data_IF_304347928892
#
_entry.id   IF_304347928892
#
_cell.length_a   1.000
_cell.length_b   1.000
_cell.length_c   1.000
_cell.angle_alpha   90.00
_cell.angle_beta   90.00
_cell.angle_gamma   90.00
#
_symmetry.space_group_name_H-M   'P 1'
#
loop_
_entity.id
_entity.type
_entity.pdbx_description
1 polymer ?
#
# COMPACT_ATOMS: atom_id res chain seq x y z
N UNK A 1 21.76 35.51 -25.85
CA UNK A 1 20.70 34.09 -26.28
C UNK A 1 21.31 33.39 -25.25
N UNK A 2 20.13 33.58 -23.91
CA UNK A 2 20.65 33.13 -22.87
C UNK A 2 19.81 31.74 -22.72
N UNK A 3 19.84 30.33 -22.47
CA UNK A 3 19.64 29.62 -22.06
C UNK A 3 19.01 28.98 -20.71
N UNK A 4 17.30 29.64 -20.39
CA UNK A 4 17.57 29.75 -19.27
C UNK A 4 16.73 28.12 -18.94
N UNK A 5 18.08 27.08 -17.78
CA UNK A 5 17.61 25.98 -16.99
C UNK A 5 16.53 25.93 -16.40
N UNK A 6 15.39 24.68 -17.21
CA UNK A 6 14.30 24.50 -16.15
C UNK A 6 15.06 23.86 -15.22
N UNK A 7 14.40 24.79 -14.45
CA UNK A 7 14.87 24.45 -12.72
C UNK A 7 13.44 23.04 -11.88
N UNK A 8 13.86 21.39 -12.13
CA UNK A 8 13.17 20.59 -11.49
C UNK A 8 12.82 20.88 -10.15
N UNK A 9 11.65 21.43 -10.12
CA UNK A 9 10.67 21.37 -8.67
C UNK A 9 10.64 19.71 -8.18
N UNK A 10 11.68 19.90 -6.79
CA UNK A 10 11.40 18.87 -6.16
C UNK A 10 10.28 18.31 -5.89
N UNK A 11 9.96 17.18 -5.74
CA UNK A 11 9.14 16.46 -5.04
C UNK A 11 8.71 17.16 -3.70
N UNK A 12 7.33 17.79 -3.35
CA UNK A 12 7.32 18.19 -2.64
C UNK A 12 7.19 16.87 -1.74
N UNK A 13 7.53 16.80 -0.03
CA UNK A 13 7.75 15.87 0.83
C UNK A 13 6.08 15.80 0.96
N UNK A 14 5.37 14.36 1.26
CA UNK A 14 3.96 13.72 1.08
C UNK A 14 3.19 14.35 2.27
N UNK A 15 3.36 15.70 3.13
CA UNK A 15 3.19 15.33 4.22
C UNK A 15 1.67 15.87 4.91
N UNK A 16 0.95 15.49 3.69
CA UNK A 16 -0.51 15.81 3.86
C UNK A 16 -1.44 13.94 4.79
N UNK A 17 -0.65 13.15 5.39
CA UNK A 17 -1.17 12.00 5.25
C UNK A 17 -0.36 11.54 6.66
N UNK A 18 -0.38 11.98 7.37
CA UNK A 18 0.16 11.72 8.64
C UNK A 18 -1.40 12.05 9.47
N UNK A 19 -1.98 10.66 10.45
CA UNK A 19 -3.11 10.68 11.07
C UNK A 19 -2.61 11.23 12.27
N UNK A 20 -3.92 11.40 13.02
CA UNK A 20 -3.60 12.58 13.87
C UNK A 20 -3.37 11.60 15.14
N UNK A 21 -2.59 10.40 15.51
CA UNK A 21 -1.99 9.51 16.18
C UNK A 21 -2.92 9.00 17.05
N UNK A 22 -4.15 9.71 17.08
CA UNK A 22 -5.27 8.72 18.03
C UNK A 22 -5.61 7.46 17.28
N UNK A 23 -5.56 6.22 18.12
CA UNK A 23 -6.30 5.12 18.17
C UNK A 23 -8.10 5.19 17.69
N UNK A 24 -8.34 4.63 16.72
CA UNK A 24 -10.14 4.58 16.48
C UNK A 24 -10.95 4.18 17.84
N UNK A 25 -11.63 5.24 17.99
CA UNK A 25 -12.81 5.14 19.06
C UNK A 25 -13.71 4.12 19.35
N UNK A 26 -13.57 3.55 19.02
CA UNK A 26 -14.99 2.06 19.19
C UNK A 26 -16.21 2.49 19.59
N UNK A 27 -16.07 3.42 20.33
CA UNK A 27 -17.78 4.05 21.26
C UNK A 27 -18.70 4.67 20.18
N UNK A 28 -17.89 5.78 19.88
CA UNK A 28 -17.93 6.58 18.69
C UNK A 28 -18.62 6.08 17.50
N UNK A 29 -17.88 5.06 17.01
CA UNK A 29 -17.75 4.41 15.57
C UNK A 29 -18.94 3.76 15.75
N UNK A 30 -19.13 2.77 16.94
CA UNK A 30 -20.64 1.99 17.03
C UNK A 30 -21.80 3.08 17.19
N UNK A 31 -21.64 4.26 17.63
CA UNK A 31 -22.98 5.46 17.74
C UNK A 31 -22.82 5.77 16.19
N UNK A 32 -21.94 5.77 15.43
CA UNK A 32 -21.52 6.61 13.98
C UNK A 32 -22.33 5.55 12.95
N UNK A 33 -22.10 3.98 13.28
CA UNK A 33 -22.67 2.88 12.07
C UNK A 33 -24.16 2.57 13.26
N UNK A 34 -24.66 2.88 13.68
CA UNK A 34 -25.87 3.10 14.41
C UNK A 34 -26.94 3.98 13.89
N UNK A 35 -26.44 5.65 13.67
CA UNK A 35 -26.75 6.18 12.86
C UNK A 35 -26.90 6.03 11.54
N UNK A 36 -25.71 5.44 11.32
CA UNK A 36 -25.66 4.97 9.52
C UNK A 36 -27.32 4.24 8.86
N UNK A 37 -27.11 3.03 9.46
CA UNK A 37 -27.90 2.23 9.63
C UNK A 37 -29.22 2.42 9.68
N UNK A 38 -29.74 3.37 10.45
CA UNK A 38 -30.93 4.46 10.32
C UNK A 38 -30.80 5.54 9.63
N UNK A 39 -30.15 6.07 9.30
CA UNK A 39 -30.17 6.89 7.94
C UNK A 39 -30.24 6.25 6.37
N UNK A 40 -29.77 4.83 6.29
CA UNK A 40 -29.92 4.12 5.68
C UNK A 40 -31.38 3.52 5.28
N UNK A 41 -32.53 3.61 6.44
CA UNK A 41 -33.86 3.23 6.37
C UNK A 41 -33.72 1.65 6.97
N UNK A 42 -32.59 1.48 7.71
CA UNK A 42 -32.54 -0.19 8.27
C UNK A 42 -32.87 -0.05 9.65
N UNK A 43 -33.11 -0.72 9.80
CA UNK A 43 -33.99 -1.06 11.98
C UNK A 43 -32.16 -1.90 12.42
N UNK A 44 -31.75 -1.08 13.11
CA UNK A 44 -30.91 -1.48 14.30
C UNK A 44 -30.94 -3.16 14.43
N UNK A 45 -32.24 -3.24 15.19
CA UNK A 45 -32.81 -3.93 16.25
C UNK A 45 -33.15 -4.98 15.78
N UNK A 46 -32.70 -5.35 14.45
CA UNK A 46 -33.30 -6.69 13.75
C UNK A 46 -32.18 -7.63 14.47
N UNK A 47 -32.26 -8.90 14.42
CA UNK A 47 -31.43 -10.02 14.40
C UNK A 47 -30.16 -10.09 13.46
N UNK A 48 -29.67 -9.94 12.75
CA UNK A 48 -28.57 -9.64 11.65
C UNK A 48 -27.73 -8.72 12.18
N UNK A 49 -28.43 -7.29 12.84
CA UNK A 49 -27.95 -6.12 12.77
C UNK A 49 -27.71 -5.64 14.16
N UNK A 50 -28.09 -6.48 15.16
CA UNK A 50 -27.65 -6.28 17.02
C UNK A 50 -26.56 -5.83 17.33
N UNK A 51 -25.11 -6.70 16.60
CA UNK A 51 -23.88 -6.56 16.62
C UNK A 51 -23.40 -5.74 15.72
N UNK A 52 -23.69 -5.71 14.27
CA UNK A 52 -23.13 -4.40 12.76
C UNK A 52 -22.37 -3.66 13.89
N UNK A 53 -23.00 -2.65 14.63
CA UNK A 53 -22.18 -1.23 15.08
C UNK A 53 -20.91 -1.77 15.61
N UNK A 54 -20.50 -2.83 16.46
CA UNK A 54 -19.77 -3.22 17.15
C UNK A 54 -18.50 -3.76 15.87
N UNK A 55 -19.03 -4.81 15.59
CA UNK A 55 -18.43 -5.40 14.06
C UNK A 55 -18.09 -4.49 13.07
N UNK A 56 -18.64 -3.38 12.73
CA UNK A 56 -18.21 -2.51 11.96
C UNK A 56 -17.17 -1.56 12.57
N UNK A 57 -17.21 -1.23 13.42
CA UNK A 57 -16.75 -0.17 14.21
C UNK A 57 -14.94 -0.89 14.36
N UNK A 58 -14.85 -2.39 15.08
CA UNK A 58 -13.74 -3.48 14.46
C UNK A 58 -13.17 -3.47 13.66
N UNK A 59 -13.45 -3.65 12.41
CA UNK A 59 -13.53 -3.72 11.02
C UNK A 59 -12.27 -2.52 10.80
N UNK A 60 -13.12 -1.59 10.86
CA UNK A 60 -12.82 -0.19 10.34
C UNK A 60 -11.77 0.35 11.17
N UNK A 61 -11.30 -0.12 12.49
CA UNK A 61 -10.15 0.07 13.41
C UNK A 61 -8.92 -1.01 12.96
N UNK A 62 -8.87 -1.86 12.18
CA UNK A 62 -8.19 -3.00 11.70
C UNK A 62 -7.67 -2.56 10.50
N UNK A 63 -8.59 -2.28 9.63
CA UNK A 63 -8.44 -1.52 8.17
C UNK A 63 -7.65 -0.36 8.54
N UNK A 64 -7.86 0.80 8.84
CA UNK A 64 -7.11 1.59 9.48
C UNK A 64 -6.07 1.59 10.54
N UNK A 65 -5.41 0.90 11.05
CA UNK A 65 -4.55 -0.02 12.08
C UNK A 65 -3.08 0.72 11.12
N UNK A 66 -2.76 0.90 10.11
CA UNK A 66 -1.45 1.05 9.58
C UNK A 66 -1.07 2.54 9.79
N UNK A 67 -2.15 3.68 10.28
CA UNK A 67 -1.65 5.18 11.06
C UNK A 67 -0.90 4.90 12.24
N UNK A 68 -0.99 3.57 13.36
CA UNK A 68 -0.67 3.81 14.31
C UNK A 68 1.00 2.27 13.97
N UNK A 69 0.99 1.82 13.04
CA UNK A 69 2.64 1.52 12.86
C UNK A 69 3.44 2.01 13.05
N UNK A 70 4.37 1.39 13.88
CA UNK A 70 5.67 1.92 14.03
C UNK A 70 6.73 1.16 13.03
N UNK A 71 7.22 1.49 12.13
CA UNK A 71 8.00 0.94 10.76
C UNK A 71 9.10 1.17 11.44
N UNK A 72 10.10 1.38 12.11
CA UNK A 72 11.36 1.48 12.63
C UNK A 72 11.27 0.35 13.63
N UNK A 73 10.66 -0.37 14.65
CA UNK A 73 9.98 -1.32 15.40
C UNK A 73 9.70 -2.47 14.79
N UNK A 74 9.01 -2.29 13.44
CA UNK A 74 9.05 -3.76 12.60
C UNK A 74 9.88 -3.89 11.87
N UNK A 75 10.73 -2.79 11.43
CA UNK A 75 12.39 -3.16 11.09
C UNK A 75 13.24 -3.81 11.97
N UNK A 76 13.19 -3.56 13.51
CA UNK A 76 13.90 -3.93 14.40
C UNK A 76 15.09 -4.88 14.59
N UNK A 77 15.86 -5.47 14.51
CA UNK A 77 16.84 -6.77 14.06
C UNK A 77 16.52 -7.94 13.13
N UNK A 78 15.97 -6.83 11.75
CA UNK A 78 16.02 -7.65 10.63
C UNK A 78 16.73 -6.97 9.32
N UNK A 79 17.67 -6.57 9.82
CA UNK A 79 18.43 -6.03 8.59
C UNK A 79 20.04 -7.25 9.00
N UNK A 80 20.39 -7.68 7.75
CA UNK A 80 21.20 -8.61 7.95
C UNK A 80 22.34 -8.24 6.85
N UNK A 81 23.92 -8.07 7.58
CA UNK A 81 25.04 -7.62 6.24
C UNK A 81 24.96 -9.07 5.68
N UNK A 82 25.19 -8.94 4.37
CA UNK A 82 25.75 -9.65 3.49
C UNK A 82 26.33 -8.73 2.27
N UNK A 83 27.21 -9.70 1.37
CA UNK A 83 28.23 -9.39 0.37
C UNK A 83 26.88 -10.11 -1.13
N UNK A 84 25.85 -9.47 -0.68
CA UNK A 84 25.00 -9.48 -1.71
C UNK A 84 24.93 -8.64 -2.31
N UNK A 85 25.00 -8.39 -3.75
CA UNK A 85 24.50 -7.03 -4.98
C UNK A 85 23.81 -6.80 -5.85
N UNK A 86 23.57 -8.03 -5.63
CA UNK A 86 21.91 -8.45 -6.92
C UNK A 86 20.54 -7.71 -6.88
N UNK A 87 19.78 -8.70 -7.51
CA UNK A 87 18.05 -8.19 -7.23
C UNK A 87 17.68 -8.52 -6.23
N UNK A 88 16.80 -8.38 -5.45
CA UNK A 88 16.06 -9.02 -4.59
C UNK A 88 14.63 -8.66 -4.94
N UNK A 89 13.84 -9.64 -5.25
CA UNK A 89 12.41 -9.53 -5.36
C UNK A 89 11.39 -9.97 -4.38
N UNK A 90 10.52 -9.83 -4.06
CA UNK A 90 9.11 -9.81 -3.44
C UNK A 90 7.89 -10.20 -4.03
N UNK A 91 7.48 -10.84 -4.90
CA UNK A 91 6.23 -10.70 -5.64
C UNK A 91 4.78 -11.01 -5.29
N UNK A 92 4.08 -10.73 -5.70
CA UNK A 92 3.00 -11.33 -5.33
C UNK A 92 2.06 -11.27 -4.21
N UNK A 93 2.51 -9.82 -3.73
CA UNK A 93 1.72 -9.74 -2.20
C UNK A 93 0.70 -9.00 -2.34
N UNK A 94 -0.37 -10.08 -1.65
CA UNK A 94 -1.58 -10.14 -1.75
C UNK A 94 -1.81 -8.71 -0.90
N UNK A 95 -2.77 -7.70 -1.16
CA UNK A 95 -2.97 -6.61 -0.52
C UNK A 95 -4.21 -6.21 -0.09
N UNK A 96 -4.80 -5.44 0.48
CA UNK A 96 -6.45 -5.03 0.48
C UNK A 96 -5.83 -3.74 1.85
N UNK A 97 -6.98 -2.61 0.68
CA UNK A 97 -6.99 -1.01 1.06
C UNK A 97 -7.93 -0.47 0.92
N UNK A 98 -8.76 0.72 1.51
CA UNK A 98 -9.34 1.81 1.34
C UNK A 98 -9.20 2.96 0.98
N UNK A 99 -10.23 2.71 -0.51
CA UNK A 99 -10.21 3.99 -1.29
C UNK A 99 -10.88 5.64 -0.22
N UNK A 100 -10.23 6.10 -0.58
CA UNK A 100 -10.24 7.55 0.56
C UNK A 100 -11.99 7.90 0.30
N UNK A 101 -11.91 8.25 -0.82
CA UNK A 101 -12.74 9.00 -1.55
C UNK A 101 -14.11 7.86 -1.52
N UNK A 102 -14.67 7.43 -1.25
CA UNK A 102 -15.46 6.43 -0.55
C UNK A 102 -15.65 5.48 -0.04
N UNK A 103 -14.67 5.57 0.92
CA UNK A 103 -14.57 3.99 2.03
C UNK A 103 -14.94 2.82 1.73
N UNK A 104 -14.70 2.42 -0.29
CA UNK A 104 -14.90 1.45 -0.69
C UNK A 104 -13.12 0.75 -0.34
N UNK A 105 -13.29 -0.99 -0.46
CA UNK A 105 -11.96 -1.40 -0.62
C UNK A 105 -11.45 -1.47 -2.31
N UNK A 106 -10.23 -1.03 -2.12
CA UNK A 106 -9.62 -1.98 -3.07
C UNK A 106 -8.78 -2.85 -2.99
N UNK A 107 -8.40 -3.55 -3.92
CA UNK A 107 -7.10 -4.76 -3.59
C UNK A 107 -6.93 -5.25 -5.01
N UNK A 108 -5.47 -6.59 -4.78
CA UNK A 108 -4.56 -6.89 -5.70
C UNK A 108 -3.29 -7.11 -5.19
N UNK A 109 -2.31 -7.04 -6.08
CA UNK A 109 -1.70 -7.10 -5.76
C UNK A 109 0.04 -6.23 -5.73
N UNK A 110 0.53 -6.24 -5.18
CA UNK A 110 1.98 -5.67 -5.10
C UNK A 110 3.22 -6.18 -5.05
N UNK A 111 4.43 -5.97 -6.08
CA UNK A 111 5.44 -6.49 -6.51
C UNK A 111 6.98 -5.29 -5.90
N UNK A 112 7.45 -5.89 -5.43
CA UNK A 112 8.62 -5.04 -4.61
C UNK A 112 9.90 -5.60 -5.55
N UNK A 113 10.95 -5.20 -5.91
CA UNK A 113 12.55 -5.27 -5.79
C UNK A 113 13.18 -4.19 -5.68
N UNK A 114 14.07 -4.79 -5.15
CA UNK A 114 15.11 -3.30 -4.66
C UNK A 114 16.45 -3.90 -4.62
N UNK A 115 17.74 -3.62 -4.54
CA UNK A 115 19.08 -3.63 -5.44
C UNK A 115 19.79 -3.06 -3.80
N UNK A 116 19.87 -4.61 -2.73
CA UNK A 116 21.04 -3.99 -1.94
C UNK A 116 22.04 -3.29 -1.49
N UNK A 117 22.68 -2.46 -0.53
CA UNK A 117 23.68 -1.96 -0.07
C UNK A 117 24.18 -2.37 0.90
N UNK A 118 24.96 -3.60 1.17
CA UNK A 118 26.02 -4.66 2.08
C UNK A 118 24.73 -4.78 2.89
N UNK A 119 23.45 -4.38 2.70
CA UNK A 119 22.46 -5.22 3.82
C UNK A 119 20.99 -5.63 2.84
N UNK A 120 20.80 -6.83 3.51
CA UNK A 120 19.54 -7.09 2.93
C UNK A 120 18.47 -7.07 4.25
N UNK A 121 17.10 -7.06 3.93
CA UNK A 121 16.07 -7.22 4.57
C UNK A 121 15.79 -8.78 4.76
N UNK A 122 15.14 -9.32 6.17
CA UNK A 122 13.82 -10.30 6.11
C UNK A 122 12.88 -10.49 5.60
N UNK A 123 12.43 -11.26 4.54
CA UNK A 123 11.75 -11.09 2.98
C UNK A 123 10.10 -11.33 3.91
N UNK A 124 10.20 -11.28 5.22
CA UNK A 124 8.51 -11.27 5.87
C UNK A 124 8.50 -9.69 6.07
N UNK A 125 9.77 -8.82 6.16
CA UNK A 125 9.29 -7.68 6.60
C UNK A 125 8.73 -6.59 5.29
N UNK A 126 8.98 -7.06 4.03
CA UNK A 126 8.48 -6.29 2.75
C UNK A 126 7.16 -6.49 2.92
N UNK A 127 5.89 -7.78 2.47
CA UNK A 127 4.95 -7.67 3.07
C UNK A 127 4.50 -6.97 3.99
N UNK A 128 4.63 -6.61 5.37
CA UNK A 128 4.56 -6.17 6.43
C UNK A 128 4.62 -4.24 6.49
N UNK A 129 5.66 -3.90 5.87
CA UNK A 129 5.39 -2.38 5.62
C UNK A 129 4.36 -1.94 4.05
N UNK A 130 3.99 -3.15 2.73
CA UNK A 130 2.90 -3.23 2.37
C UNK A 130 1.90 -2.88 2.98
N UNK A 131 1.54 -3.92 4.30
CA UNK A 131 0.55 -3.57 4.95
C UNK A 131 0.21 -2.04 6.01
N UNK A 132 1.41 -1.90 6.31
CA UNK A 132 1.14 -0.95 6.99
C UNK A 132 0.95 0.79 6.23
N UNK A 133 1.08 0.35 5.29
CA UNK A 133 0.34 1.94 4.29
C UNK A 133 -0.59 1.33 3.58
N UNK A 134 -0.86 0.32 3.05
CA UNK A 134 -2.46 -0.60 2.88
C UNK A 134 -3.38 -0.57 3.96
N UNK A 135 -3.14 -0.52 4.87
CA UNK A 135 -4.10 -0.31 6.06
C UNK A 135 -4.84 1.13 6.73
N UNK A 136 -4.70 1.71 5.70
CA UNK A 136 -5.11 3.21 5.71
C UNK A 136 -5.97 3.50 4.61
N UNK A 137 -6.56 5.12 5.13
CA UNK A 137 -7.35 5.34 3.95
C UNK A 137 -6.51 6.08 2.47
N UNK A 138 -6.60 5.81 1.60
CA UNK A 138 -5.72 5.74 0.45
C UNK A 138 -6.21 5.96 -0.90
N UNK A 139 -5.42 6.48 -1.72
CA UNK A 139 -5.15 6.46 -3.23
C UNK A 139 -3.74 5.94 -3.67
N UNK A 140 -4.12 4.94 -4.86
CA UNK A 140 -3.57 3.98 -5.43
C UNK A 140 -1.90 4.40 -5.54
N UNK A 141 -1.85 5.25 -6.01
CA UNK A 141 -0.16 5.64 -6.92
C UNK A 141 -0.06 6.27 -5.41
N UNK A 142 -0.36 7.10 -4.47
CA UNK A 142 0.11 7.70 -2.79
C UNK A 142 0.51 6.13 -2.30
N UNK A 143 -0.05 4.92 -1.80
CA UNK A 143 0.28 4.05 -1.48
C UNK A 143 1.45 3.12 -2.48
N UNK A 144 1.82 3.28 -3.48
CA UNK A 144 2.73 2.81 -4.11
C UNK A 144 4.27 3.51 -4.14
N UNK A 145 3.67 4.80 -3.67
CA UNK A 145 5.36 5.89 -3.33
C UNK A 145 5.63 5.18 -2.07
N UNK A 146 4.52 5.46 -1.23
CA UNK A 146 5.00 5.82 0.21
C UNK A 146 5.76 4.59 0.60
N UNK A 147 5.57 2.73 -0.30
CA UNK A 147 5.95 1.75 0.37
C UNK A 147 7.61 1.82 -0.54
N UNK A 148 7.72 2.59 -1.55
CA UNK A 148 9.13 2.36 -2.48
C UNK A 148 9.65 3.55 -1.72
N UNK A 149 9.47 4.50 -1.00
CA UNK A 149 10.20 5.71 -0.56
C UNK A 149 10.60 5.48 0.92
N UNK A 150 9.78 4.47 1.22
CA UNK A 150 10.34 3.86 2.78
C UNK A 150 11.36 2.93 2.56
N UNK A 151 10.93 1.72 1.56
CA UNK A 151 11.94 0.62 1.75
C UNK A 151 13.21 1.50 0.80
N UNK A 152 13.22 2.30 0.24
CA UNK A 152 14.18 2.78 -0.06
C UNK A 152 15.19 3.26 0.63
N UNK A 153 14.45 3.93 1.78
CA UNK A 153 14.72 5.22 2.78
C UNK A 153 15.78 4.19 3.90
N UNK A 154 14.37 3.16 3.99
CA UNK A 154 14.98 2.31 5.20
C UNK A 154 16.12 1.21 5.31
N UNK A 155 16.30 0.67 3.89
CA UNK A 155 17.14 -0.09 3.78
C UNK A 155 18.54 0.65 3.41
N UNK A 156 18.90 1.65 3.32
CA UNK A 156 19.78 2.60 2.21
C UNK A 156 20.16 1.63 1.10
N UNK A 157 18.54 1.09 0.39
CA UNK A 157 19.46 0.34 -0.88
C UNK A 157 19.68 1.16 -2.24
N UNK A 158 20.62 0.77 -3.09
CA UNK A 158 20.97 1.38 -4.42
C UNK A 158 19.88 1.64 -5.24
N UNK A 159 18.65 1.23 -4.65
CA UNK A 159 17.62 1.50 -5.95
C UNK A 159 16.21 0.59 -5.63
N UNK A 160 15.00 0.74 -5.74
CA UNK A 160 13.44 0.25 -5.40
C UNK A 160 12.77 0.28 -6.32
N UNK A 161 12.34 -0.36 -6.82
CA UNK A 161 10.75 -0.73 -8.02
C UNK A 161 9.73 -1.06 -6.54
N UNK A 162 8.62 -0.68 -6.76
CA UNK A 162 7.43 -0.82 -6.70
C UNK A 162 6.27 -0.80 -8.03
N UNK A 163 5.74 -2.20 -8.34
CA UNK A 163 4.73 -1.96 -9.31
C UNK A 163 3.02 -2.28 -7.67
N UNK A 164 2.29 -2.09 -8.57
CA UNK A 164 0.76 -2.39 -7.70
C UNK A 164 -0.20 -2.36 -8.60
N UNK A 165 -1.28 -3.57 -8.83
CA UNK A 165 -1.95 -3.95 -9.55
C UNK A 165 -3.34 -4.37 -8.78
N UNK A 166 -4.45 -3.49 -9.40
CA UNK A 166 -5.44 -3.36 -8.10
C UNK A 166 -7.02 -3.01 -8.61
N UNK A 167 -7.47 -3.92 -8.21
CA UNK A 167 -9.24 -3.78 -8.69
C UNK A 167 -9.80 -2.80 -7.81
N UNK A 168 -10.51 -2.14 -8.18
CA UNK A 168 -11.34 -0.69 -7.17
C UNK A 168 -12.87 -1.00 -7.02
N UNK A 169 -13.27 -1.79 -5.53
CA UNK A 169 -14.96 -2.02 -5.94
C UNK A 169 -15.84 -0.93 -6.06
N UNK A 170 -14.92 0.59 -5.78
CA UNK A 170 -15.99 1.91 -6.42
C UNK A 170 -16.24 2.19 -7.59
N UNK A 171 -15.39 1.21 -8.35
CA UNK A 171 -15.46 1.21 -10.13
C UNK A 171 -16.65 0.22 -10.58
N UNK A 172 -16.43 -1.04 -9.64
CA UNK A 172 -16.94 -2.24 -9.90
C UNK A 172 -18.33 -2.80 -9.57
N UNK A 173 -18.61 -2.35 -8.22
CA UNK A 173 -20.22 -2.39 -7.74
C UNK A 173 -21.04 -1.03 -7.57
N UNK A 174 -20.50 -0.22 -8.09
CA UNK A 174 -21.05 1.24 -8.36
C UNK A 174 -20.65 2.27 -9.47
N UNK A 175 -21.04 2.85 -10.06
CA UNK A 175 -20.46 4.32 -10.58
C UNK A 175 -20.54 3.62 -11.83
N UNK A 176 -19.27 3.35 -12.61
CA UNK A 176 -19.41 3.02 -14.45
C UNK A 176 -19.12 1.32 -14.27
N UNK A 177 -19.29 0.83 -13.02
CA UNK A 177 -19.49 -0.70 -12.81
C UNK A 177 -18.86 -1.86 -13.83
N UNK A 178 -17.08 -1.80 -14.18
CA UNK A 178 -16.48 -1.99 -15.07
C UNK A 178 -15.95 -2.99 -14.03
N UNK A 179 -16.34 -4.23 -14.55
CA UNK A 179 -16.16 -5.49 -13.69
C UNK A 179 -14.19 -6.48 -13.72
N UNK A 180 -13.86 -5.75 -15.07
CA UNK A 180 -12.50 -6.42 -15.22
C UNK A 180 -11.39 -5.76 -15.46
N UNK A 181 -11.74 -4.52 -14.98
CA UNK A 181 -10.42 -3.17 -15.34
C UNK A 181 -9.71 -3.41 -13.51
N UNK A 182 -8.16 -3.36 -14.10
CA UNK A 182 -7.52 -3.44 -13.08
C UNK A 182 -6.19 -2.29 -13.52
N UNK A 183 -6.16 -1.39 -12.41
CA UNK A 183 -5.27 -0.01 -12.30
C UNK A 183 -3.85 -0.62 -11.69
N UNK A 184 -3.00 0.18 -12.81
CA UNK A 184 -1.60 -0.40 -12.58
C UNK A 184 -0.52 0.93 -11.87
N UNK A 185 -0.15 1.16 -10.83
CA UNK A 185 0.84 2.07 -10.59
C UNK A 185 2.22 1.43 -10.26
N UNK A 186 3.20 2.59 -10.51
CA UNK A 186 4.54 1.95 -9.99
C UNK A 186 5.51 3.21 -9.71
N UNK A 187 6.17 2.59 -8.71
CA UNK A 187 7.28 3.76 -8.51
C UNK A 187 8.68 3.12 -8.11
N UNK A 188 9.53 3.53 -9.16
CA UNK A 188 10.99 3.26 -9.43
C UNK A 188 12.02 4.27 -9.12
N UNK A 189 12.94 4.31 -7.85
CA UNK A 189 13.73 5.23 -7.34
C UNK A 189 15.17 4.22 -7.55
N UNK A 190 16.14 5.16 -7.74
CA UNK A 190 17.84 4.91 -7.50
C UNK A 190 17.98 4.05 -8.98
N UNK A 191 18.66 3.02 -9.14
CA UNK A 191 18.91 2.37 -10.00
C UNK A 191 17.67 2.21 -11.02
N UNK A 192 16.60 1.80 -9.96
CA UNK A 192 15.54 1.47 -11.21
C UNK A 192 14.49 2.72 -11.93
N UNK A 193 15.39 3.65 -11.38
CA UNK A 193 15.12 5.20 -12.27
C UNK A 193 15.96 4.78 -13.25
N UNK A 194 17.17 5.45 -12.64
CA UNK A 194 18.35 5.88 -13.58
C UNK A 194 18.88 4.53 -14.94
N UNK A 195 18.63 3.69 -14.20
CA UNK A 195 19.53 2.14 -15.04
C UNK A 195 18.13 1.66 -16.06
N UNK A 196 17.88 2.21 -17.36
CA UNK A 196 16.77 1.32 -17.76
C UNK A 196 16.99 -0.04 -18.08
N UNK A 197 17.83 -0.57 -17.85
CA UNK A 197 18.21 -2.35 -17.81
C UNK A 197 17.34 -2.94 -16.68
N UNK A 198 18.09 -2.62 -15.33
CA UNK A 198 17.57 -3.20 -14.63
C UNK A 198 16.29 -2.67 -13.97
N UNK A 199 15.52 -1.71 -14.73
CA UNK A 199 13.97 -1.99 -14.65
C UNK A 199 13.39 -2.86 -15.71
N UNK A 200 13.79 -2.65 -16.87
CA UNK A 200 13.58 -3.98 -17.95
C UNK A 200 13.43 -5.37 -16.87
N UNK A 201 14.62 -5.61 -16.51
CA UNK A 201 14.61 -7.40 -16.18
C UNK A 201 13.65 -7.56 -14.80
N UNK A 202 13.45 -6.30 -14.00
CA UNK A 202 12.43 -6.15 -12.87
C UNK A 202 11.52 -6.25 -13.55
N UNK A 203 10.76 -5.45 -14.25
CA UNK A 203 9.46 -5.57 -15.19
C UNK A 203 9.37 -7.18 -15.57
N UNK A 204 10.47 -7.74 -16.24
CA UNK A 204 9.82 -9.36 -17.11
C UNK A 204 9.97 -10.26 -15.86
N UNK A 205 11.07 -9.89 -14.51
CA UNK A 205 10.84 -11.07 -13.49
C UNK A 205 9.53 -10.90 -12.77
N UNK A 206 8.61 -10.08 -12.89
CA UNK A 206 7.43 -10.08 -12.15
C UNK A 206 6.03 -10.10 -12.67
N UNK A 207 6.55 -10.34 -14.38
CA UNK A 207 5.66 -11.32 -15.20
C UNK A 207 5.23 -12.23 -14.90
N UNK A 208 3.94 -13.22 -15.05
CA UNK A 208 3.98 -14.47 -14.57
C UNK A 208 4.64 -15.37 -15.19
N UNK A 209 5.48 -16.00 -14.19
CA UNK A 209 5.88 -17.47 -15.05
C UNK A 209 7.19 -17.64 -13.87
N UNK A 210 6.81 -17.82 -12.82
CA UNK A 210 8.00 -18.65 -12.03
C UNK A 210 7.82 -19.57 -10.55
N UNK A 211 6.84 -19.39 -9.81
CA UNK A 211 6.45 -20.69 -8.78
C UNK A 211 5.23 -20.85 -8.79
N UNK A 212 4.32 -21.67 -8.92
CA UNK A 212 3.12 -22.69 -9.10
C UNK A 212 1.79 -22.15 -9.85
N UNK A 213 1.71 -21.39 -10.45
CA UNK A 213 1.07 -20.83 -11.38
C UNK A 213 0.80 -22.16 -12.74
N UNK A 214 0.25 -23.62 -12.34
CA UNK A 214 -0.39 -24.16 -13.49
C UNK A 214 -1.82 -23.87 -13.83
N UNK A 215 -1.80 -23.06 -15.24
CA UNK A 215 -3.42 -23.00 -15.36
C UNK A 215 -4.48 -22.87 -15.02
#
# INVERSE_FOLDING_TARGET
>A
MAKQGIKRRGRQQVDDVAGIGRPADLEVLQSLVTEMLLALGEKPGRNGLLKTPERVAKALAFMTQGYHRDIDHLLNGALFPIEYDEMVIVKDIDFFSMCEHHLLPFYGRVHVGYLPNKKVVGLSKIPRIVDVFARRLQVQERLTVQIAETLKSKLNAHGVGVVVEARHLCMMMRGVEKQNTVAVSSSMLGAFRSQPQTRLEFLKLIRRGSVGDSD
#
